data_IF_444262898673
#
_entry.id   IF_444262898673
#
_cell.length_a   1.000
_cell.length_b   1.000
_cell.length_c   1.000
_cell.angle_alpha   90.00
_cell.angle_beta   90.00
_cell.angle_gamma   90.00
#
_symmetry.space_group_name_H-M   'P 1'
#
loop_
_entity.id
_entity.type
_entity.pdbx_description
1 polymer ?
#
# COMPACT_ATOMS: atom_id res chain seq x y z
N UNK A 1 13.86 -24.92 -2.15
CA UNK A 1 14.45 -24.20 -3.15
C UNK A 1 13.82 -23.99 -4.07
N UNK A 2 13.37 -22.48 -4.52
CA UNK A 2 12.32 -22.60 -5.94
C UNK A 2 13.58 -22.63 -7.06
N UNK A 3 13.01 -23.42 -8.26
CA UNK A 3 13.85 -23.85 -9.30
C UNK A 3 14.39 -22.29 -9.81
N UNK A 4 15.26 -22.15 -10.97
CA UNK A 4 15.82 -21.72 -11.97
C UNK A 4 14.83 -21.21 -12.90
N UNK A 5 13.88 -21.53 -12.57
CA UNK A 5 13.01 -21.32 -14.30
C UNK A 5 11.97 -19.89 -14.11
N UNK A 6 11.89 -19.51 -12.41
CA UNK A 6 11.23 -18.50 -12.04
C UNK A 6 11.91 -17.12 -12.67
N UNK A 7 13.44 -17.05 -12.86
CA UNK A 7 14.45 -15.71 -12.34
C UNK A 7 13.90 -15.24 -14.46
N UNK A 8 13.67 -15.73 -15.05
CA UNK A 8 13.24 -15.44 -16.56
C UNK A 8 11.85 -14.54 -16.78
N UNK A 9 10.90 -14.84 -15.43
CA UNK A 9 9.90 -14.79 -15.89
C UNK A 9 9.28 -13.18 -16.13
N UNK A 10 10.24 -11.70 -15.68
CA UNK A 10 9.39 -10.83 -16.37
C UNK A 10 10.82 -9.58 -16.27
N UNK A 11 12.11 -10.20 -17.28
CA UNK A 11 12.68 -9.01 -17.41
C UNK A 11 12.16 -7.32 -18.61
N UNK A 12 11.90 -6.33 -17.47
CA UNK A 12 10.93 -5.61 -18.10
C UNK A 12 12.14 -5.05 -19.39
N UNK A 13 11.01 -4.78 -20.53
CA UNK A 13 11.38 -4.28 -21.47
C UNK A 13 12.38 -2.88 -21.93
N UNK A 14 13.34 -3.30 -22.51
CA UNK A 14 14.29 -2.31 -22.33
C UNK A 14 13.75 -0.67 -22.35
N UNK A 15 12.73 -0.83 -23.31
CA UNK A 15 11.66 0.93 -23.22
C UNK A 15 10.66 1.32 -21.91
N UNK A 16 10.13 0.09 -21.42
CA UNK A 16 9.60 0.64 -20.65
C UNK A 16 10.90 0.91 -19.61
N UNK A 17 11.97 0.15 -19.16
CA UNK A 17 12.78 1.23 -18.32
C UNK A 17 13.19 1.86 -18.80
N UNK A 18 13.06 2.58 -20.02
CA UNK A 18 13.91 3.72 -20.08
C UNK A 18 12.29 4.82 -19.62
N UNK A 19 11.33 4.42 -19.54
CA UNK A 19 10.39 5.70 -19.30
C UNK A 19 10.48 5.46 -18.01
N UNK A 20 10.97 4.56 -17.38
CA UNK A 20 10.88 4.07 -15.47
C UNK A 20 11.84 5.24 -15.26
N UNK A 21 13.23 5.25 -15.91
CA UNK A 21 13.82 5.99 -14.91
C UNK A 21 13.99 7.40 -15.64
N UNK A 22 12.90 7.92 -16.18
CA UNK A 22 12.54 8.99 -16.56
C UNK A 22 11.31 9.84 -15.50
N UNK A 23 10.92 8.62 -15.05
CA UNK A 23 9.90 9.21 -14.46
C UNK A 23 10.39 8.73 -13.03
N UNK A 24 10.88 7.98 -12.09
CA UNK A 24 12.04 8.02 -11.15
C UNK A 24 12.80 9.85 -11.11
N UNK A 25 13.30 10.10 -12.37
CA UNK A 25 14.30 10.99 -12.31
C UNK A 25 13.26 12.38 -12.18
N UNK A 26 12.17 12.43 -12.45
CA UNK A 26 11.23 13.26 -12.47
C UNK A 26 10.25 13.31 -10.86
N UNK A 27 10.41 12.09 -10.35
CA UNK A 27 9.66 11.99 -8.73
C UNK A 27 11.05 12.31 -8.02
N UNK A 28 12.07 12.05 -7.83
CA UNK A 28 13.44 12.32 -7.36
C UNK A 28 13.46 13.96 -7.50
N UNK A 29 12.62 14.62 -7.93
CA UNK A 29 12.85 16.27 -7.91
C UNK A 29 11.77 16.94 -8.33
N UNK A 30 10.58 16.23 -7.46
CA UNK A 30 9.38 16.71 -7.22
C UNK A 30 9.59 16.84 -5.74
N UNK A 31 9.66 17.78 -5.00
CA UNK A 31 9.62 18.56 -3.35
C UNK A 31 8.09 18.70 -3.24
N UNK A 32 7.01 18.64 -3.73
CA UNK A 32 6.21 19.05 -3.09
C UNK A 32 5.11 17.95 -2.35
N UNK A 33 5.36 16.94 -2.25
CA UNK A 33 5.29 15.98 -1.40
C UNK A 33 6.01 14.61 -1.81
N UNK A 34 6.04 14.13 -0.79
CA UNK A 34 6.36 12.42 -0.73
C UNK A 34 5.70 11.26 -1.43
N UNK A 35 4.41 11.76 -1.72
CA UNK A 35 3.63 11.00 -2.13
C UNK A 35 3.71 11.11 -3.75
N UNK A 36 4.20 11.77 -4.31
CA UNK A 36 5.00 11.28 -5.93
C UNK A 36 6.26 10.46 -5.53
N UNK A 37 5.87 9.35 -5.79
CA UNK A 37 6.77 8.24 -5.60
C UNK A 37 6.69 7.58 -7.10
N UNK A 38 7.78 6.75 -7.68
CA UNK A 38 7.14 5.77 -8.48
C UNK A 38 7.89 4.65 -7.90
N UNK A 39 7.25 3.58 -8.27
CA UNK A 39 7.62 2.12 -7.72
C UNK A 39 8.94 1.34 -8.17
N UNK A 40 9.46 0.75 -7.30
CA UNK A 40 10.80 0.31 -7.83
C UNK A 40 10.87 -1.07 -8.60
N UNK A 41 11.38 -1.56 -9.63
CA UNK A 41 11.50 -2.65 -10.52
C UNK A 41 10.75 -4.04 -10.13
N UNK A 42 11.53 -4.17 -8.40
CA UNK A 42 11.06 -4.89 -7.46
C UNK A 42 10.01 -5.37 -6.86
N UNK A 43 9.42 -4.23 -6.74
CA UNK A 43 8.07 -3.89 -6.05
C UNK A 43 7.01 -4.46 -6.98
N UNK A 44 6.94 -3.95 -8.60
CA UNK A 44 6.27 -4.01 -9.49
C UNK A 44 6.52 -5.61 -9.78
N UNK A 45 7.54 -6.15 -9.71
CA UNK A 45 7.74 -7.76 -10.07
C UNK A 45 6.99 -8.84 -9.01
N UNK A 46 7.26 -8.22 -7.34
CA UNK A 46 6.50 -8.47 -6.34
C UNK A 46 4.66 -8.96 -6.88
N UNK A 47 4.03 -7.73 -7.59
CA UNK A 47 2.81 -7.48 -7.72
C UNK A 47 2.30 -8.41 -8.85
N UNK A 48 2.99 -8.39 -9.26
CA UNK A 48 2.79 -8.68 -10.98
C UNK A 48 3.23 -10.99 -9.93
N UNK A 49 3.69 -10.94 -9.60
CA UNK A 49 3.69 -12.66 -9.26
C UNK A 49 2.85 -13.06 -8.33
N UNK A 50 1.93 -11.79 -7.78
CA UNK A 50 0.92 -12.46 -6.57
C UNK A 50 -0.20 -13.17 -7.59
N UNK A 51 -0.85 -13.52 -6.33
CA UNK A 51 -2.41 -14.58 -6.51
C UNK A 51 -3.03 -13.93 -6.47
N UNK A 52 -4.22 -13.98 -7.65
CA UNK A 52 -5.69 -13.37 -7.69
C UNK A 52 -6.70 -13.55 -6.48
N UNK A 53 -7.57 -12.20 -6.19
CA UNK A 53 -8.53 -12.40 -5.29
C UNK A 53 -9.04 -13.20 -5.78
N UNK A 54 -9.69 -14.30 -4.47
CA UNK A 54 -10.56 -14.89 -4.57
C UNK A 54 -11.93 -14.98 -3.65
N UNK A 55 -12.94 -15.99 -3.08
CA UNK A 55 -14.07 -15.92 -2.74
C UNK A 55 -13.90 -15.65 -1.06
N UNK A 56 -13.08 -15.85 -0.74
CA UNK A 56 -11.95 -15.99 0.85
C UNK A 56 -11.39 -14.54 1.02
N UNK A 57 -10.77 -13.72 -0.06
CA UNK A 57 -10.53 -12.19 -0.33
C UNK A 57 -8.65 -12.11 -0.63
N UNK A 58 -8.24 -11.36 -0.85
CA UNK A 58 -7.03 -11.39 -1.48
C UNK A 58 -5.96 -11.72 -0.58
N UNK A 59 -4.78 -12.90 -1.11
CA UNK A 59 -3.96 -13.51 0.00
C UNK A 59 -2.91 -12.77 0.33
N UNK A 60 -2.59 -11.70 -0.78
CA UNK A 60 -1.39 -10.81 -0.81
C UNK A 60 -1.97 -9.53 0.59
N UNK A 61 -3.53 -9.34 0.48
CA UNK A 61 -3.86 -8.10 1.63
C UNK A 61 -3.37 -8.89 3.02
N UNK A 62 -4.18 -10.25 2.71
CA UNK A 62 -3.81 -10.71 4.01
C UNK A 62 -2.21 -10.86 4.99
N UNK A 63 -1.38 -11.24 3.76
CA UNK A 63 -0.26 -11.52 4.24
C UNK A 63 0.52 -10.02 4.83
N UNK A 64 -0.05 -9.12 3.82
CA UNK A 64 0.62 -7.79 4.58
C UNK A 64 -0.26 -7.33 5.51
N UNK A 65 -1.74 -7.70 6.62
CA UNK A 65 -2.49 -7.13 7.70
C UNK A 65 -1.38 -8.02 8.72
N UNK A 66 -1.32 -9.44 8.09
CA UNK A 66 -0.48 -9.90 9.38
C UNK A 66 0.54 -10.04 9.73
N UNK A 67 1.50 -9.27 8.71
CA UNK A 67 2.68 -8.64 8.76
C UNK A 67 2.20 -7.39 10.01
N UNK A 68 1.50 -6.66 9.88
CA UNK A 68 1.40 -5.33 10.06
C UNK A 68 1.25 -5.58 11.70
N UNK A 69 -0.13 -7.24 12.08
CA UNK A 69 -0.19 -7.60 13.33
C UNK A 69 1.33 -7.82 14.03
N UNK A 70 1.83 -9.01 13.30
CA UNK A 70 3.29 -8.85 14.63
C UNK A 70 4.11 -7.43 14.61
N UNK A 71 4.30 -6.56 13.35
CA UNK A 71 4.97 -5.23 13.47
C UNK A 71 4.24 -4.57 14.92
N UNK A 72 3.14 -4.27 15.16
CA UNK A 72 2.43 -3.12 15.42
C UNK A 72 1.93 -3.94 17.50
N UNK A 73 1.74 -5.62 16.78
CA UNK A 73 1.51 -6.01 18.40
C UNK A 73 0.16 -5.92 18.46
N UNK A 74 -0.43 -5.69 17.27
CA UNK A 74 -2.54 -5.30 17.49
C UNK A 74 -2.59 -7.05 17.28
N UNK A 75 -4.30 -7.18 17.45
CA UNK A 75 -4.86 -8.14 17.27
C UNK A 75 -5.41 -8.44 15.99
N UNK A 76 -6.00 -7.51 15.33
CA UNK A 76 -6.10 -7.19 14.07
C UNK A 76 -5.32 -6.22 12.86
N UNK A 77 -5.51 -6.25 11.69
CA UNK A 77 -5.13 -5.04 10.94
C UNK A 77 -6.00 -5.33 10.04
N UNK A 78 -6.20 -4.03 9.08
CA UNK A 78 -6.82 -3.80 7.97
C UNK A 78 -6.28 -3.00 7.20
N UNK A 79 -6.49 -3.26 5.38
CA UNK A 79 -5.73 -2.77 4.69
C UNK A 79 -6.92 -1.25 3.96
N UNK A 80 -6.33 -0.20 3.91
CA UNK A 80 -7.18 0.68 3.41
C UNK A 80 -6.50 1.59 2.02
N UNK A 81 -7.05 1.69 1.40
CA UNK A 81 -7.03 2.23 -0.17
C UNK A 81 -6.12 3.57 -0.16
N UNK A 82 -6.38 4.67 1.31
CA UNK A 82 -6.40 6.02 1.21
C UNK A 82 -5.53 6.17 2.42
N UNK A 83 -5.10 6.81 3.07
CA UNK A 83 -5.04 7.09 4.65
C UNK A 83 -6.32 7.65 5.13
N UNK A 84 -6.73 8.83 4.37
CA UNK A 84 -7.90 9.46 4.67
C UNK A 84 -9.20 8.01 4.91
N UNK A 85 -9.43 7.32 4.21
CA UNK A 85 -10.61 6.25 4.51
C UNK A 85 -10.45 5.62 5.53
N UNK A 86 -8.68 5.10 6.20
CA UNK A 86 -8.28 4.34 7.30
C UNK A 86 -8.78 5.40 8.32
N UNK A 87 -8.53 6.95 8.44
CA UNK A 87 -9.19 7.77 9.53
C UNK A 87 -10.32 8.04 9.42
N UNK A 88 -11.40 7.62 9.04
CA UNK A 88 -13.04 7.94 8.75
C UNK A 88 -13.27 6.15 9.14
N UNK A 89 -12.75 5.25 8.55
CA UNK A 89 -13.05 3.53 9.40
C UNK A 89 -12.62 3.70 11.02
N UNK A 90 -11.78 4.41 10.90
CA UNK A 90 -11.56 4.50 12.43
C UNK A 90 -12.54 4.98 13.27
N UNK A 91 -12.65 6.40 13.06
CA UNK A 91 -14.04 7.43 13.59
C UNK A 91 -15.32 6.11 13.67
N UNK A 92 -15.50 5.52 12.41
CA UNK A 92 -16.75 5.07 12.25
C UNK A 92 -16.88 4.15 12.97
N UNK A 93 -15.86 3.23 13.63
CA UNK A 93 -15.98 1.62 14.12
C UNK A 93 -15.84 2.23 15.59
N UNK A 94 -15.40 3.42 15.84
CA UNK A 94 -15.19 3.91 17.49
C UNK A 94 -16.69 4.53 17.90
N UNK A 95 -17.57 5.31 17.09
CA UNK A 95 -18.69 6.41 17.48
C UNK A 95 -19.81 5.37 16.25
N UNK A 96 -20.30 5.06 17.41
CA UNK A 96 -21.81 4.24 17.00
C UNK A 96 -22.89 4.73 16.78
N UNK A 97 -23.40 5.53 17.79
CA UNK A 97 -24.74 6.61 17.49
C UNK A 97 -24.64 7.71 18.24
N UNK A 98 -24.99 9.03 17.04
CA UNK A 98 -24.87 10.61 17.18
C UNK A 98 -25.60 10.56 18.95
N UNK A 99 -25.67 11.94 19.36
CA UNK A 99 -24.07 12.77 18.80
C UNK A 99 -23.02 12.25 19.74
N UNK A 100 -21.86 12.74 18.95
CA UNK A 100 -20.40 12.49 19.56
C UNK A 100 -19.75 13.81 18.56
N UNK A 101 -19.00 13.85 19.97
CA UNK A 101 -17.82 15.32 19.87
C UNK A 101 -16.13 14.74 20.26
N UNK A 102 -15.40 14.72 18.79
CA UNK A 102 -14.19 14.03 18.67
C UNK A 102 -12.79 15.12 18.72
N UNK A 103 -11.61 15.19 20.08
CA UNK A 103 -11.01 15.73 20.52
C UNK A 103 -9.51 16.01 19.81
N UNK A 104 -9.55 16.83 18.59
CA UNK A 104 -8.62 16.59 17.72
C UNK A 104 -7.09 17.84 17.56
N UNK A 105 -6.36 18.02 17.62
CA UNK A 105 -5.17 18.81 17.40
C UNK A 105 -6.07 19.60 16.08
N UNK A 106 -5.65 20.94 15.78
CA UNK A 106 -5.93 21.77 15.00
C UNK A 106 -5.82 21.55 13.35
N UNK A 107 -4.42 20.93 13.58
CA UNK A 107 -3.51 20.59 12.24
C UNK A 107 -3.93 19.10 12.29
N UNK A 108 -5.15 18.01 12.26
CA UNK A 108 -5.36 16.76 12.79
C UNK A 108 -6.16 16.59 11.24
N UNK A 109 -5.50 15.07 10.86
CA UNK A 109 -5.82 15.05 9.25
C UNK A 109 -6.66 14.18 9.18
N UNK A 110 -7.96 14.83 9.45
CA UNK A 110 -9.28 14.26 10.00
C UNK A 110 -10.24 14.96 8.74
N UNK A 111 -10.91 14.73 7.62
CA UNK A 111 -11.91 15.56 6.85
C UNK A 111 -13.08 14.54 6.56
#
# INVERSE_FOLDING_TARGET
MPSSKNAELMAFSPAIMTKWKAAAAKASRDFRSDVVTVPTPDMVQATVSDDIDDVHGDPSVKALEARLMELTGKEAALWAVWGTQGNQICLRTHLSQPPHTVLLDYRGHVH
#
